data_IF_647765597158
#
_entry.id   IF_647765597158
#
_cell.length_a   1.000
_cell.length_b   1.000
_cell.length_c   1.000
_cell.angle_alpha   90.00
_cell.angle_beta   90.00
_cell.angle_gamma   90.00
#
_symmetry.space_group_name_H-M   'P 1'
#
loop_
_entity.id
_entity.type
_entity.pdbx_description
1 polymer ?
#
# COMPACT_ATOMS: atom_id res chain seq x y z
N UNK A 1 -1.19 -45.60 -5.27
CA UNK A 1 -1.92 -44.36 -5.70
C UNK A 1 -2.03 -44.12 -7.09
N UNK A 2 -2.97 -44.28 -7.15
CA UNK A 2 -3.82 -43.71 -8.28
C UNK A 2 -3.49 -42.60 -9.25
N UNK A 3 -2.87 -42.05 -9.96
CA UNK A 3 -3.15 -40.98 -10.32
C UNK A 3 -4.56 -39.75 -10.60
N UNK A 4 -4.10 -38.64 -10.59
CA UNK A 4 -5.79 -37.68 -11.04
C UNK A 4 -5.14 -37.87 -12.34
N UNK A 5 -6.60 -38.21 -13.02
CA UNK A 5 -6.21 -37.99 -14.43
C UNK A 5 -7.40 -36.26 -15.29
N UNK A 6 -6.42 -35.53 -15.28
CA UNK A 6 -6.64 -34.09 -15.76
C UNK A 6 -7.78 -34.53 -17.12
N UNK A 7 -8.95 -34.10 -16.94
CA UNK A 7 -9.48 -34.38 -18.73
C UNK A 7 -9.44 -32.91 -19.05
N UNK A 8 -8.22 -32.73 -20.08
CA UNK A 8 -8.78 -31.47 -20.83
C UNK A 8 -10.06 -31.08 -21.89
N UNK A 9 -10.62 -29.94 -20.88
CA UNK A 9 -11.98 -29.54 -21.64
C UNK A 9 -11.77 -28.41 -22.58
N UNK A 10 -11.85 -29.18 -23.82
CA UNK A 10 -11.66 -28.29 -25.21
C UNK A 10 -12.83 -26.86 -24.72
N UNK A 11 -12.12 -25.95 -25.38
CA UNK A 11 -12.79 -24.68 -25.07
C UNK A 11 -12.45 -23.73 -24.28
N UNK A 12 -11.36 -23.70 -23.15
CA UNK A 12 -11.27 -22.52 -22.93
C UNK A 12 -9.90 -22.68 -22.18
N UNK A 13 -9.21 -21.62 -23.02
CA UNK A 13 -8.07 -21.25 -22.67
C UNK A 13 -7.57 -20.09 -21.48
N UNK A 14 -7.79 -20.83 -20.09
CA UNK A 14 -7.63 -20.04 -19.29
C UNK A 14 -6.16 -19.42 -19.72
N UNK A 15 -5.84 -18.16 -20.24
CA UNK A 15 -4.65 -17.16 -20.22
C UNK A 15 -3.99 -16.95 -18.42
N UNK A 16 -3.12 -17.13 -18.39
CA UNK A 16 -2.22 -16.59 -17.54
C UNK A 16 -2.40 -15.39 -17.11
N UNK A 17 -2.90 -14.98 -16.14
CA UNK A 17 -2.80 -13.33 -15.40
C UNK A 17 -1.65 -12.93 -15.89
N UNK A 18 -1.09 -11.46 -16.89
CA UNK A 18 -0.16 -10.77 -17.03
C UNK A 18 0.56 -11.19 -15.26
N UNK A 19 1.48 -11.21 -15.71
CA UNK A 19 2.76 -11.08 -14.58
C UNK A 19 2.02 -9.38 -13.93
N UNK A 20 2.15 -9.24 -12.68
CA UNK A 20 2.25 -7.79 -12.47
C UNK A 20 3.35 -7.10 -12.59
N UNK A 21 3.78 -6.31 -12.95
CA UNK A 21 5.28 -5.30 -12.58
C UNK A 21 6.12 -5.43 -11.04
N UNK A 22 4.69 -5.55 -9.99
CA UNK A 22 5.62 -6.14 -8.87
C UNK A 22 5.40 -7.33 -8.36
N UNK A 23 6.38 -7.82 -8.31
CA UNK A 23 6.24 -9.59 -7.73
C UNK A 23 6.65 -8.96 -6.06
N UNK A 24 6.29 -8.88 -5.13
CA UNK A 24 6.87 -8.84 -3.59
C UNK A 24 7.09 -10.62 -2.90
N UNK A 25 8.17 -10.67 -3.16
CA UNK A 25 8.62 -11.83 -2.62
C UNK A 25 8.16 -11.86 -0.99
N UNK A 26 7.41 -12.75 -0.39
CA UNK A 26 7.18 -13.25 0.75
C UNK A 26 8.05 -14.52 1.30
N UNK A 27 9.14 -13.91 2.68
CA UNK A 27 9.55 -15.32 2.97
C UNK A 27 8.73 -16.91 2.72
N UNK A 28 9.79 -17.65 2.52
CA UNK A 28 9.43 -19.14 2.28
C UNK A 28 8.08 -19.52 3.38
N UNK A 29 8.81 -19.23 4.84
CA UNK A 29 8.19 -19.54 5.94
C UNK A 29 6.85 -18.37 6.15
N UNK A 30 6.48 -17.43 5.24
CA UNK A 30 5.01 -16.62 5.78
C UNK A 30 3.98 -16.78 4.75
N UNK A 31 3.16 -16.16 4.73
CA UNK A 31 1.48 -16.23 4.08
C UNK A 31 1.92 -15.71 2.93
N UNK A 32 1.83 -16.02 1.82
CA UNK A 32 1.43 -15.27 0.55
C UNK A 32 0.38 -14.45 0.34
N UNK A 33 0.86 -12.98 -0.16
CA UNK A 33 0.15 -12.14 0.10
C UNK A 33 -1.27 -12.42 -1.05
N UNK A 34 -2.31 -11.65 -1.06
CA UNK A 34 -3.71 -11.91 -1.99
C UNK A 34 -4.26 -13.23 -1.22
N UNK A 35 -3.85 -13.28 0.40
CA UNK A 35 -4.39 -14.49 0.84
C UNK A 35 -6.01 -14.07 1.89
N UNK A 36 -6.69 -14.90 2.34
CA UNK A 36 -8.08 -14.33 2.59
C UNK A 36 -7.79 -15.62 4.11
N UNK A 37 -7.25 -15.44 4.77
CA UNK A 37 -6.81 -15.28 6.50
C UNK A 37 -8.32 -15.54 7.50
N UNK A 38 -8.80 -16.66 8.10
CA UNK A 38 -9.68 -16.88 8.52
C UNK A 38 -9.38 -17.89 9.68
N UNK A 39 -9.61 -16.74 11.11
CA UNK A 39 -8.61 -17.61 12.36
C UNK A 39 -10.64 -17.80 13.27
N UNK A 40 -10.87 -19.01 13.27
CA UNK A 40 -11.96 -19.79 13.93
C UNK A 40 -11.41 -20.37 15.27
N UNK A 41 -12.01 -20.14 16.08
CA UNK A 41 -12.38 -20.94 17.80
C UNK A 41 -12.79 -20.36 18.69
N UNK A 42 -13.18 -20.69 19.96
CA UNK A 42 -13.63 -20.29 20.93
C UNK A 42 -13.51 -19.07 21.31
N UNK A 43 -14.65 -18.22 21.60
CA UNK A 43 -14.30 -16.51 22.73
C UNK A 43 -13.01 -16.95 23.47
N UNK A 44 -12.04 -16.27 23.87
CA UNK A 44 -10.96 -16.32 24.11
C UNK A 44 -9.91 -17.26 23.93
N UNK A 45 -9.76 -17.21 23.04
CA UNK A 45 -8.89 -18.25 22.39
C UNK A 45 -8.18 -18.08 21.45
N UNK A 46 -7.44 -16.57 22.22
CA UNK A 46 -6.19 -15.84 21.45
C UNK A 46 -6.29 -15.68 20.46
N UNK A 47 -7.49 -15.54 19.34
CA UNK A 47 -7.28 -15.57 17.79
C UNK A 47 -7.28 -13.49 17.66
N UNK A 48 -7.97 -13.20 18.04
CA UNK A 48 -7.51 -11.56 17.86
C UNK A 48 -5.77 -11.16 18.07
N UNK A 49 -5.44 -11.56 19.00
CA UNK A 49 -3.71 -11.87 19.58
C UNK A 49 -2.83 -12.60 18.56
N UNK A 50 -3.36 -13.48 17.86
CA UNK A 50 -2.45 -14.19 16.98
C UNK A 50 -2.84 -13.81 15.51
N UNK A 51 -3.99 -13.11 15.26
CA UNK A 51 -3.74 -12.08 14.06
C UNK A 51 -2.92 -10.91 14.04
N UNK A 52 -2.87 -10.18 15.32
CA UNK A 52 -2.21 -8.80 15.22
C UNK A 52 -0.99 -9.52 15.23
N UNK A 53 -0.38 -10.42 16.43
CA UNK A 53 0.94 -10.51 16.09
C UNK A 53 2.13 -11.18 14.84
N UNK A 54 0.81 -11.82 14.22
CA UNK A 54 0.85 -11.97 12.45
C UNK A 54 1.09 -10.71 11.32
N UNK A 55 0.12 -9.78 11.73
CA UNK A 55 0.60 -8.82 11.07
C UNK A 55 1.55 -7.66 11.50
N UNK A 56 1.81 -7.24 13.35
CA UNK A 56 3.27 -6.70 13.47
C UNK A 56 4.61 -7.26 12.54
N UNK A 57 4.28 -8.77 13.00
CA UNK A 57 5.55 -9.49 12.19
C UNK A 57 5.59 -8.82 10.31
N UNK A 58 4.50 -8.42 9.50
CA UNK A 58 4.88 -8.47 8.27
C UNK A 58 4.77 -6.99 8.14
N UNK A 59 4.59 -6.16 9.36
CA UNK A 59 4.91 -4.54 9.08
C UNK A 59 6.05 -4.07 9.69
N UNK A 60 7.27 -5.56 10.46
CA UNK A 60 8.29 -5.19 10.79
C UNK A 60 9.04 -5.96 9.71
N UNK A 61 8.76 -6.56 9.16
CA UNK A 61 9.32 -7.36 7.53
C UNK A 61 9.25 -6.42 6.77
N UNK A 62 8.35 -4.97 6.69
CA UNK A 62 8.20 -4.22 5.92
C UNK A 62 7.15 -5.23 4.43
N UNK A 63 6.92 -5.96 4.81
CA UNK A 63 5.78 -7.11 3.88
C UNK A 63 4.18 -5.66 3.57
N UNK A 64 3.56 -5.21 4.67
CA UNK A 64 2.65 -4.71 5.29
C UNK A 64 2.86 -3.60 5.62
N UNK A 65 2.11 -2.39 4.66
CA UNK A 65 2.62 -1.28 5.05
C UNK A 65 1.16 -0.83 5.85
N UNK A 66 0.19 -1.32 5.67
CA UNK A 66 -1.04 -0.40 6.25
C UNK A 66 -2.07 -1.83 7.40
N UNK A 67 -2.83 -1.29 7.75
CA UNK A 67 -3.99 -1.99 8.20
C UNK A 67 -5.38 -1.09 8.75
N UNK A 68 -6.34 -2.23 8.19
CA UNK A 68 -7.80 -1.33 8.36
C UNK A 68 -8.17 -2.46 8.90
N UNK A 69 -8.64 -2.08 10.30
CA UNK A 69 -9.46 -2.95 11.17
C UNK A 69 -11.18 -2.42 11.32
N UNK A 70 -11.73 -3.59 11.21
CA UNK A 70 -13.05 -3.39 11.35
C UNK A 70 -13.88 -4.54 12.38
N UNK A 71 -13.68 -3.77 14.01
CA UNK A 71 -14.24 -4.18 15.52
C UNK A 71 -15.03 -3.48 16.08
N UNK A 72 -16.03 -3.66 16.09
CA UNK A 72 -16.99 -2.82 17.22
C UNK A 72 -16.14 -2.88 18.78
N UNK A 73 -15.41 -4.17 18.85
CA UNK A 73 -14.50 -3.99 20.22
C UNK A 73 -13.36 -3.19 20.95
N UNK A 74 -12.75 -2.34 19.46
CA UNK A 74 -11.82 -2.30 19.34
C UNK A 74 -10.82 -1.07 20.65
N UNK A 75 -12.34 -0.47 20.60
CA UNK A 75 -11.26 0.69 22.38
C UNK A 75 -11.74 -0.42 23.35
N UNK A 76 -12.06 -1.20 23.72
CA UNK A 76 -12.08 -2.04 24.80
C UNK A 76 -10.84 -2.97 24.57
N UNK A 77 -10.43 -3.29 23.32
CA UNK A 77 -9.07 -3.89 23.22
C UNK A 77 -7.94 -3.32 22.50
N UNK A 78 -7.75 -2.38 22.39
CA UNK A 78 -6.67 -1.89 21.88
C UNK A 78 -5.13 -2.17 22.14
N UNK A 79 -4.86 -2.82 23.68
CA UNK A 79 -3.41 -3.23 24.25
C UNK A 79 -3.16 -4.59 22.50
N UNK A 80 -4.51 -4.91 22.48
CA UNK A 80 -4.17 -6.03 21.68
C UNK A 80 -3.86 -5.81 20.20
N UNK A 81 -4.34 -4.54 19.83
CA UNK A 81 -3.89 -4.31 18.49
C UNK A 81 -3.02 -2.98 18.47
N UNK A 82 -2.64 -2.85 19.71
CA UNK A 82 -1.01 -1.58 19.88
C UNK A 82 -0.16 -1.85 18.94
N UNK A 83 0.61 -3.04 18.66
CA UNK A 83 1.72 -3.60 18.35
C UNK A 83 1.60 -3.03 16.28
N UNK A 84 0.39 -3.02 15.95
CA UNK A 84 -0.34 -2.34 14.24
C UNK A 84 0.09 -1.23 14.24
N UNK A 85 0.58 -0.30 15.07
CA UNK A 85 0.16 1.16 15.16
C UNK A 85 -0.56 1.78 14.37
N UNK A 86 -2.26 1.37 14.36
CA UNK A 86 -3.03 1.81 13.68
C UNK A 86 -3.68 3.23 14.00
N UNK A 87 -3.67 3.76 13.09
CA UNK A 87 -4.26 5.03 13.14
C UNK A 87 -6.16 5.01 13.28
N UNK A 88 -6.38 5.04 14.65
CA UNK A 88 -7.59 4.82 15.24
C UNK A 88 -8.81 5.49 14.76
N UNK A 89 -8.01 7.07 13.85
CA UNK A 89 -9.17 7.81 13.45
C UNK A 89 -9.71 7.47 12.09
N UNK A 90 -8.37 7.07 11.70
CA UNK A 90 -8.82 6.84 9.96
C UNK A 90 -9.27 5.11 9.83
N UNK A 91 -8.43 4.43 10.56
CA UNK A 91 -8.12 3.30 10.21
C UNK A 91 -8.62 1.95 10.83
N UNK A 92 -9.67 2.20 11.89
CA UNK A 92 -10.71 1.68 12.40
C UNK A 92 -12.41 2.04 12.00
N UNK A 93 -12.74 0.98 11.91
CA UNK A 93 -14.22 1.58 11.67
C UNK A 93 -15.25 0.32 11.84
N UNK A 94 -16.68 0.73 12.70
CA UNK A 94 -17.48 -0.03 13.32
C UNK A 94 -17.94 -0.81 12.01
N UNK A 95 -18.84 -2.05 12.28
CA UNK A 95 -19.10 -3.14 11.69
C UNK A 95 -20.80 -2.44 11.19
N UNK A 96 -20.79 -1.56 10.66
CA UNK A 96 -21.92 -0.85 10.03
C UNK A 96 -22.28 -0.83 8.37
N UNK A 97 -23.74 -0.96 8.00
CA UNK A 97 -24.18 -0.98 6.51
C UNK A 97 -23.30 0.36 5.84
N UNK A 98 -22.39 -0.67 4.78
CA UNK A 98 -21.50 0.14 3.86
C UNK A 98 -20.11 0.31 4.28
N UNK A 99 -19.57 -0.11 5.09
CA UNK A 99 -18.30 -0.51 5.87
C UNK A 99 -17.23 -0.92 4.85
N UNK A 100 -17.93 -2.02 4.07
CA UNK A 100 -16.82 -2.74 2.83
C UNK A 100 -16.40 -1.22 1.78
N UNK A 101 -17.85 -0.75 1.25
CA UNK A 101 -17.87 1.04 0.53
C UNK A 101 -16.77 1.92 1.26
N UNK A 102 -16.45 1.66 2.24
CA UNK A 102 -15.71 2.67 2.94
C UNK A 102 -13.98 2.43 2.99
N UNK A 103 -13.73 1.02 3.16
CA UNK A 103 -12.66 0.08 2.86
C UNK A 103 -12.17 0.41 1.69
N UNK A 104 -13.02 0.01 0.85
CA UNK A 104 -12.78 0.40 -0.97
C UNK A 104 -12.23 2.21 -0.97
N UNK A 105 -13.53 2.47 -0.82
CA UNK A 105 -12.95 3.82 -0.97
C UNK A 105 -11.57 4.24 -0.51
N UNK A 106 -11.08 3.48 0.92
CA UNK A 106 -9.62 4.31 1.39
C UNK A 106 -8.40 3.62 0.55
N UNK A 107 -8.89 2.29 0.08
CA UNK A 107 -7.64 1.48 -0.54
C UNK A 107 -7.71 2.36 -2.05
N UNK A 108 -8.72 3.08 -2.75
CA UNK A 108 -8.67 3.42 -3.76
C UNK A 108 -8.42 4.96 -3.96
N UNK A 109 -8.48 5.70 -2.69
CA UNK A 109 -7.63 6.71 -2.26
C UNK A 109 -5.88 6.78 -2.04
N UNK A 110 -5.43 5.29 -1.44
CA UNK A 110 -3.97 5.06 -1.47
C UNK A 110 -3.32 4.93 -3.09
N UNK A 111 -4.51 4.51 -3.65
CA UNK A 111 -4.23 3.92 -5.19
C UNK A 111 -3.74 5.50 -6.11
N UNK A 112 -4.82 6.26 -5.64
CA UNK A 112 -4.47 7.40 -6.41
C UNK A 112 -3.57 8.39 -5.86
N UNK A 113 -3.32 8.48 -4.83
CA UNK A 113 -2.11 9.34 -4.40
C UNK A 113 -0.65 8.26 -4.61
N UNK A 114 -0.78 7.32 -4.68
CA UNK A 114 0.42 6.74 -5.05
C UNK A 114 1.09 6.84 -7.11
N UNK A 115 -0.18 7.17 -7.51
CA UNK A 115 -0.20 7.35 -8.97
C UNK A 115 0.35 8.93 -8.94
N UNK A 116 -0.79 9.69 -8.29
CA UNK A 116 0.51 11.59 -7.95
C UNK A 116 1.73 11.22 -7.77
N UNK A 117 1.87 10.48 -6.59
CA UNK A 117 3.17 10.28 -6.45
C UNK A 117 4.72 9.73 -7.57
N UNK A 118 3.72 8.95 -8.18
CA UNK A 118 4.70 8.30 -9.69
C UNK A 118 4.94 9.37 -10.35
N UNK A 119 3.42 10.19 -10.87
CA UNK A 119 4.12 11.78 -11.65
C UNK A 119 5.19 12.57 -11.00
N UNK A 120 4.49 12.83 -9.69
CA UNK A 120 5.84 13.66 -8.88
C UNK A 120 7.37 13.40 -9.15
N UNK A 121 7.65 11.95 -9.25
CA UNK A 121 8.90 10.96 -9.68
C UNK A 121 9.53 11.40 -10.88
N UNK A 122 8.37 11.51 -11.97
CA UNK A 122 8.44 11.48 -13.17
C UNK A 122 9.02 13.00 -13.49
N UNK A 123 8.43 13.79 -13.06
CA UNK A 123 8.43 14.96 -13.08
C UNK A 123 9.74 15.65 -12.68
N UNK A 124 10.15 15.39 -11.17
CA UNK A 124 11.45 14.92 -10.69
C UNK A 124 12.40 14.91 -11.29
N UNK A 125 12.68 13.67 -12.14
CA UNK A 125 13.63 13.00 -12.34
C UNK A 125 13.62 14.05 -13.98
N UNK A 126 12.32 14.43 -14.52
CA UNK A 126 12.78 15.37 -15.92
C UNK A 126 13.57 16.45 -15.38
N UNK A 127 13.24 17.27 -14.03
CA UNK A 127 13.64 18.72 -13.47
C UNK A 127 15.26 18.45 -13.58
N UNK A 128 15.41 17.16 -12.71
CA UNK A 128 17.34 16.60 -12.67
C UNK A 128 17.55 16.76 -13.85
N UNK A 129 17.72 16.33 -15.14
CA UNK A 129 17.81 16.02 -16.27
C UNK A 129 18.00 17.01 -16.75
N UNK A 130 17.01 18.28 -16.64
CA UNK A 130 17.32 19.75 -17.25
C UNK A 130 18.37 20.06 -16.56
N UNK A 131 18.62 20.37 -14.97
CA UNK A 131 19.42 21.00 -14.67
C UNK A 131 20.67 20.18 -14.51
N UNK A 132 20.83 18.98 -15.05
CA UNK A 132 22.19 18.46 -15.50
C UNK A 132 22.66 18.75 -16.98
N UNK A 133 21.94 19.29 -17.66
CA UNK A 133 22.23 19.53 -19.21
C UNK A 133 23.04 20.96 -19.44
N UNK A 134 23.14 21.58 -18.36
CA UNK A 134 23.52 22.92 -18.18
C UNK A 134 23.08 23.98 -19.33
N UNK A 135 21.86 24.07 -19.40
CA UNK A 135 21.04 24.98 -20.59
C UNK A 135 20.72 25.67 -19.67
N UNK A 136 20.76 27.18 -20.19
CA UNK A 136 20.27 28.68 -19.91
C UNK A 136 19.10 28.40 -19.47
N UNK A 137 18.73 28.93 -18.55
CA UNK A 137 17.23 28.83 -17.73
C UNK A 137 16.29 29.33 -18.64
N UNK A 138 16.79 30.37 -19.35
CA UNK A 138 16.09 31.64 -20.06
C UNK A 138 15.92 30.69 -21.55
N UNK A 139 16.75 29.30 -21.99
CA UNK A 139 16.21 28.29 -22.75
C UNK A 139 14.94 27.42 -22.63
N UNK A 140 14.64 27.10 -21.47
CA UNK A 140 13.71 26.51 -20.91
C UNK A 140 12.08 26.71 -21.49
N UNK A 141 11.07 26.25 -21.59
CA UNK A 141 9.66 26.47 -21.73
C UNK A 141 9.18 26.79 -20.33
N UNK A 142 8.58 28.36 -20.61
CA UNK A 142 8.61 28.70 -19.56
C UNK A 142 7.46 28.50 -18.80
N UNK A 143 6.10 27.21 -19.30
CA UNK A 143 5.06 26.14 -18.57
C UNK A 143 5.97 25.10 -18.01
N UNK A 144 6.88 25.03 -18.50
CA UNK A 144 7.76 23.87 -17.50
C UNK A 144 8.39 24.48 -16.44
N UNK A 145 8.57 25.90 -16.46
CA UNK A 145 9.51 26.46 -15.28
C UNK A 145 8.28 26.60 -14.40
N UNK A 146 7.26 26.92 -14.33
CA UNK A 146 5.83 27.30 -13.79
C UNK A 146 5.23 26.16 -12.74
N UNK A 147 5.56 25.05 -13.97
CA UNK A 147 5.57 23.49 -12.89
C UNK A 147 6.19 23.23 -12.32
N UNK A 148 7.46 22.86 -12.50
CA UNK A 148 8.84 23.08 -11.33
C UNK A 148 8.72 23.97 -9.99
N UNK A 149 8.08 25.10 -9.87
CA UNK A 149 8.05 26.08 -9.25
C UNK A 149 7.27 25.50 -8.20
N UNK A 150 5.47 25.40 -8.96
CA UNK A 150 4.25 25.39 -8.28
C UNK A 150 4.40 23.66 -7.63
N UNK A 151 5.96 22.60 -7.81
CA UNK A 151 6.19 21.42 -7.58
C UNK A 151 7.23 21.82 -5.83
N UNK A 152 7.64 23.55 -6.30
CA UNK A 152 8.65 23.23 -5.26
C UNK A 152 10.03 22.92 -5.62
N UNK A 153 10.00 22.70 -6.80
CA UNK A 153 11.50 22.20 -7.07
C UNK A 153 12.45 23.26 -7.59
N UNK A 154 12.25 24.54 -8.09
CA UNK A 154 12.52 25.65 -8.16
C UNK A 154 12.18 26.41 -6.89
N UNK A 155 12.92 26.88 -5.56
CA UNK A 155 13.00 27.56 -4.60
C UNK A 155 13.50 28.96 -4.74
N UNK A 156 12.79 29.95 -5.07
CA UNK A 156 13.60 31.32 -5.04
C UNK A 156 14.57 31.97 -3.96
N UNK A 157 14.44 31.02 -3.00
CA UNK A 157 15.21 31.68 -1.58
C UNK A 157 16.03 30.29 -1.58
N UNK A 158 16.48 29.37 -1.81
CA UNK A 158 18.02 28.57 -1.44
C UNK A 158 18.28 28.18 -2.86
N UNK A 159 19.78 28.27 -2.73
CA UNK A 159 20.57 27.18 -3.49
C UNK A 159 20.78 25.80 -3.31
N UNK A 160 19.73 25.23 -2.48
CA UNK A 160 19.57 23.83 -1.99
C UNK A 160 19.25 23.25 -3.31
N UNK A 161 19.42 21.97 -3.92
CA UNK A 161 18.31 21.29 -5.11
C UNK A 161 17.00 20.89 -4.53
N UNK A 162 16.61 20.81 -4.67
CA UNK A 162 14.75 20.57 -4.56
C UNK A 162 14.77 18.96 -3.83
N UNK A 163 14.92 18.41 -3.05
CA UNK A 163 14.64 16.93 -2.56
C UNK A 163 13.78 16.12 -3.11
N UNK A 164 14.21 14.92 -3.23
CA UNK A 164 13.41 13.67 -4.30
C UNK A 164 11.83 13.84 -3.41
N UNK A 165 10.94 13.57 -4.14
CA UNK A 165 9.63 13.53 -3.37
C UNK A 165 9.80 11.98 -2.85
N UNK A 166 9.11 12.17 -1.65
CA UNK A 166 9.17 11.09 -0.49
C UNK A 166 7.58 10.50 -0.72
N UNK A 167 8.03 8.89 -1.11
CA UNK A 167 6.54 8.09 -0.38
C UNK A 167 6.32 7.97 1.10
N UNK A 168 4.94 8.45 1.15
CA UNK A 168 4.21 7.97 3.04
C UNK A 168 4.80 6.66 3.35
N UNK A 169 4.75 5.58 2.51
CA UNK A 169 5.43 4.36 3.00
C UNK A 169 6.95 3.94 2.79
N UNK A 170 7.34 2.79 3.41
CA UNK A 170 8.85 2.76 3.96
C UNK A 170 9.44 2.55 2.48
N UNK A 171 8.48 1.64 1.48
CA UNK A 171 8.40 0.96 -0.14
C UNK A 171 8.24 2.15 -1.16
N UNK A 172 8.83 2.59 -2.07
CA UNK A 172 8.46 3.12 -3.02
C UNK A 172 7.27 2.35 -4.15
N UNK A 173 6.54 1.27 -3.61
CA UNK A 173 5.84 0.58 -4.35
C UNK A 173 4.08 0.96 -3.83
N UNK A 174 3.26 0.51 -4.48
CA UNK A 174 1.75 0.15 -4.15
C UNK A 174 1.91 -0.34 -2.98
N UNK A 175 0.90 0.41 -1.84
CA UNK A 175 0.87 -0.12 -0.34
C UNK A 175 0.54 -1.17 -0.67
N UNK A 176 0.45 -2.41 0.62
CA UNK A 176 -0.43 -3.17 0.81
C UNK A 176 -0.92 -3.57 2.01
N UNK A 177 -1.96 -3.66 1.57
CA UNK A 177 -3.20 -2.96 2.95
C UNK A 177 -3.44 -4.22 3.41
N UNK A 178 -3.49 -4.63 4.96
CA UNK A 178 -4.55 -6.04 5.80
C UNK A 178 -6.07 -5.52 5.86
N UNK A 179 -6.69 -5.90 5.46
CA UNK A 179 -8.36 -5.50 6.09
C UNK A 179 -8.15 -7.05 7.05
N UNK A 180 -8.32 -6.50 8.17
CA UNK A 180 -8.86 -7.50 9.94
C UNK A 180 -10.47 -7.09 9.95
N UNK A 181 -10.56 -8.61 10.22
CA UNK A 181 -12.28 -8.66 10.40
C UNK A 181 -12.96 -8.75 11.89
N UNK A 182 -12.93 -8.46 13.04
CA UNK A 182 -12.84 -9.18 14.43
C UNK A 182 -13.98 -8.55 15.19
N UNK A 183 -14.78 -9.75 15.54
CA UNK A 183 -15.69 -10.14 16.42
C UNK A 183 -17.04 -8.88 15.74
N UNK A 184 -17.27 -9.42 14.41
CA UNK A 184 -18.32 -8.80 13.87
C UNK A 184 -19.45 -9.76 13.23
#
# INVERSE_FOLDING_TARGET
MKGVQTKKIHGYEIKPPKKSAFQIETPPDQIRLHTLLVASGKRGGGKSVAVSNLCAKLIEQGVLDRVILISPTYFSNKEIFEPLNIDSENDVLEPEKGVVQEVIKKVEEDKQEYEEFLEKIKKWKAFQKMMKSKKPINMLNPAMLVEFMELGFLDNASDTMAEKPKWKYKHERPPIIMLIVDDC
#
